data_IF_427326181784
#
_entry.id   IF_427326181784
#
_cell.length_a   1.000
_cell.length_b   1.000
_cell.length_c   1.000
_cell.angle_alpha   90.00
_cell.angle_beta   90.00
_cell.angle_gamma   90.00
#
_symmetry.space_group_name_H-M   'P 1'
#
loop_
_entity.id
_entity.type
_entity.pdbx_description
1 polymer ?
#
# COMPACT_ATOMS: atom_id res chain seq x y z
N UNK A 1 20.40 -32.25 -3.98
CA UNK A 1 19.63 -32.13 -2.93
C UNK A 1 18.11 -31.32 -3.21
N UNK A 2 17.35 -32.04 -4.09
CA UNK A 2 15.94 -32.09 -3.90
C UNK A 2 15.68 -30.90 -2.90
N UNK A 3 15.62 -29.52 -3.29
CA UNK A 3 14.73 -28.56 -2.73
C UNK A 3 13.25 -28.86 -2.77
N UNK A 4 12.43 -29.54 -1.84
CA UNK A 4 11.05 -29.38 -1.53
C UNK A 4 10.69 -28.21 -1.73
N UNK A 5 9.92 -27.51 -3.10
CA UNK A 5 9.50 -25.97 -3.19
C UNK A 5 8.45 -26.40 -1.81
N UNK A 6 8.09 -25.72 -0.77
CA UNK A 6 7.44 -25.39 0.36
C UNK A 6 6.28 -24.13 -0.11
N UNK A 7 5.18 -24.67 -0.25
CA UNK A 7 4.19 -23.27 -0.48
C UNK A 7 3.59 -22.89 1.17
N UNK A 8 4.05 -21.98 1.23
CA UNK A 8 3.27 -21.24 2.72
C UNK A 8 1.81 -20.50 2.69
N UNK A 9 1.18 -21.20 3.09
CA UNK A 9 -0.31 -20.54 3.54
C UNK A 9 -0.75 -19.64 4.95
N UNK A 10 -0.60 -18.59 4.67
CA UNK A 10 -1.48 -17.90 5.95
C UNK A 10 -2.74 -17.66 5.48
N UNK A 11 -3.77 -18.00 6.86
CA UNK A 11 -5.21 -17.72 6.84
C UNK A 11 -4.93 -16.54 8.11
N UNK A 12 -6.14 -15.76 8.21
CA UNK A 12 -6.24 -14.85 9.10
C UNK A 12 -7.59 -14.44 8.85
N UNK A 13 -8.04 -13.52 10.23
CA UNK A 13 -9.48 -13.12 10.55
C UNK A 13 -9.26 -11.77 11.63
N UNK A 14 -9.61 -11.09 11.58
CA UNK A 14 -9.63 -9.76 12.23
C UNK A 14 -10.90 -9.54 12.29
N UNK A 15 -11.54 -8.54 13.55
CA UNK A 15 -12.99 -7.92 13.92
C UNK A 15 -12.40 -6.85 14.45
N UNK A 16 -13.12 -6.12 13.80
CA UNK A 16 -12.81 -4.23 14.08
C UNK A 16 -13.77 -3.26 14.52
N UNK A 17 -14.23 -2.97 15.54
CA UNK A 17 -15.08 -2.27 15.92
C UNK A 17 -14.14 -0.57 15.98
N UNK A 18 -15.51 0.29 15.93
CA UNK A 18 -15.32 1.49 16.18
C UNK A 18 -16.40 2.31 16.21
N UNK A 19 -16.05 3.39 16.73
CA UNK A 19 -17.29 4.66 17.10
C UNK A 19 -16.92 5.76 16.61
N UNK A 20 -17.83 6.15 15.46
CA UNK A 20 -17.51 7.30 14.85
C UNK A 20 -16.99 6.90 13.53
N UNK A 21 -16.40 5.98 13.15
CA UNK A 21 -15.54 6.28 11.79
C UNK A 21 -15.57 6.93 11.00
N UNK A 22 -14.32 7.42 10.34
CA UNK A 22 -15.19 8.74 9.37
C UNK A 22 -14.16 8.02 8.08
N UNK A 23 -15.25 7.70 7.24
CA UNK A 23 -14.77 7.68 5.54
C UNK A 23 -15.00 9.11 4.92
N UNK A 24 -14.53 9.19 3.46
CA UNK A 24 -14.98 10.25 3.12
C UNK A 24 -15.93 11.27 3.14
N UNK A 25 -16.99 10.76 2.63
CA UNK A 25 -18.76 11.68 3.41
C UNK A 25 -19.39 10.87 3.77
N UNK A 26 -19.10 9.66 4.66
CA UNK A 26 -19.74 8.88 5.37
C UNK A 26 -18.90 9.16 6.89
N UNK A 27 -19.80 9.10 8.00
CA UNK A 27 -19.46 9.18 9.45
C UNK A 27 -20.11 8.10 9.87
N UNK A 28 -19.70 7.35 10.77
CA UNK A 28 -20.83 6.50 11.24
C UNK A 28 -19.71 5.39 12.25
N UNK A 29 -20.68 3.90 13.33
CA UNK A 29 -20.25 3.34 13.98
C UNK A 29 -19.76 2.08 12.39
N UNK A 30 -18.63 1.52 12.94
CA UNK A 30 -18.58 0.64 11.99
C UNK A 30 -18.18 -0.65 12.82
N UNK A 31 -18.37 -1.79 12.49
CA UNK A 31 -18.16 -3.26 12.80
C UNK A 31 -17.84 -4.15 11.47
N UNK A 32 -16.78 -4.40 11.70
CA UNK A 32 -16.07 -4.85 9.82
C UNK A 32 -15.09 -6.10 10.60
N UNK A 33 -15.45 -7.11 9.99
CA UNK A 33 -15.10 -8.44 9.55
C UNK A 33 -14.13 -8.42 8.48
N UNK A 34 -13.04 -8.83 9.07
CA UNK A 34 -11.54 -9.00 7.79
C UNK A 34 -11.32 -10.63 7.65
N UNK A 35 -11.64 -11.41 6.36
CA UNK A 35 -11.00 -12.65 6.28
C UNK A 35 -9.73 -12.47 5.07
N UNK A 36 -8.82 -12.93 5.42
CA UNK A 36 -7.95 -13.10 4.31
C UNK A 36 -6.95 -14.10 4.55
N UNK A 37 -6.32 -14.34 3.29
CA UNK A 37 -5.31 -15.67 3.22
C UNK A 37 -4.12 -14.68 2.28
N UNK A 38 -2.79 -15.48 2.99
CA UNK A 38 -1.55 -15.16 2.30
C UNK A 38 -1.03 -15.85 1.55
N UNK A 39 -0.57 -16.44 0.32
CA UNK A 39 0.44 -17.29 -0.61
C UNK A 39 1.78 -16.81 -1.03
N UNK A 40 3.00 -17.47 -0.07
CA UNK A 40 4.09 -16.83 -0.84
C UNK A 40 5.10 -18.25 -1.17
N UNK A 41 6.02 -18.29 -1.50
CA UNK A 41 7.31 -19.24 -1.74
C UNK A 41 8.34 -18.55 -2.57
N UNK A 42 9.54 -19.16 -2.38
CA UNK A 42 10.48 -19.08 -3.56
C UNK A 42 10.46 -20.55 -4.28
N UNK A 43 10.53 -20.75 -5.68
CA UNK A 43 10.73 -21.48 -6.76
C UNK A 43 12.03 -21.59 -7.68
N UNK A 44 13.07 -21.91 -6.93
CA UNK A 44 14.12 -21.90 -7.80
C UNK A 44 14.39 -20.07 -7.66
N UNK A 45 15.05 -20.00 -8.85
CA UNK A 45 15.13 -18.01 -8.69
C UNK A 45 13.78 -17.21 -8.67
N UNK A 46 12.60 -18.27 -8.85
CA UNK A 46 11.77 -17.15 -8.57
C UNK A 46 10.65 -17.15 -7.33
N UNK A 47 10.42 -16.19 -6.90
CA UNK A 47 9.64 -15.54 -5.29
C UNK A 47 8.51 -14.59 -6.01
N UNK A 48 7.25 -15.28 -5.26
CA UNK A 48 6.00 -14.61 -4.93
C UNK A 48 5.71 -14.58 -3.57
N UNK A 49 4.69 -13.22 -3.28
CA UNK A 49 4.18 -13.22 -2.66
C UNK A 49 2.26 -12.36 -2.78
N UNK A 50 1.91 -13.25 -2.52
CA UNK A 50 0.47 -13.04 -2.86
C UNK A 50 -0.85 -12.74 -1.56
N UNK A 51 -1.17 -11.83 -1.35
CA UNK A 51 -2.40 -11.49 -0.42
C UNK A 51 -3.51 -10.83 -0.85
N UNK A 52 -4.29 -11.87 -0.35
CA UNK A 52 -6.30 -11.61 -0.60
C UNK A 52 -6.72 -11.19 0.52
N UNK A 53 -8.00 -10.18 0.52
CA UNK A 53 -8.74 -10.22 1.69
C UNK A 53 -9.91 -9.53 1.37
N UNK A 54 -10.91 -10.17 2.31
CA UNK A 54 -12.21 -9.93 2.08
C UNK A 54 -12.72 -9.13 3.17
N UNK A 55 -13.91 -8.01 3.31
CA UNK A 55 -14.12 -7.21 4.30
C UNK A 55 -15.85 -7.10 4.03
N UNK A 56 -16.62 -7.48 5.62
CA UNK A 56 -17.61 -7.71 5.49
C UNK A 56 -18.30 -7.12 6.90
N UNK A 57 -19.43 -6.81 7.02
CA UNK A 57 -20.07 -5.93 8.37
C UNK A 57 -20.78 -5.24 7.97
N UNK A 58 -20.90 -4.22 8.89
CA UNK A 58 -21.76 -2.78 8.96
C UNK A 58 -21.16 -1.53 9.40
N UNK A 59 -21.78 -0.88 8.59
CA UNK A 59 -21.19 0.77 9.16
C UNK A 59 -22.74 1.84 9.16
N UNK A 60 -23.39 1.77 10.49
CA UNK A 60 -24.87 2.21 10.74
C UNK A 60 -25.31 1.32 9.80
N UNK A 61 -26.37 1.88 9.16
CA UNK A 61 -27.09 1.33 8.58
C UNK A 61 -26.99 0.37 6.93
N UNK A 62 -25.66 0.79 6.48
CA UNK A 62 -24.84 0.15 5.24
C UNK A 62 -24.16 -0.96 5.52
N UNK A 63 -24.45 -1.85 4.31
CA UNK A 63 -23.48 -3.17 4.36
C UNK A 63 -22.45 -2.88 4.64
N UNK A 64 -20.86 -3.42 4.68
CA UNK A 64 -19.75 -3.30 4.17
C UNK A 64 -19.74 -4.74 3.30
N UNK A 65 -19.07 -4.46 2.12
CA UNK A 65 -18.76 -5.40 1.29
C UNK A 65 -17.53 -4.88 0.33
N UNK A 66 -15.90 -5.39 0.56
CA UNK A 66 -14.80 -4.98 0.19
C UNK A 66 -13.77 -6.16 -0.32
N UNK A 67 -13.17 -6.18 -1.27
CA UNK A 67 -12.10 -6.94 -1.54
C UNK A 67 -10.80 -6.24 -1.50
N UNK A 68 -9.95 -6.89 -1.19
CA UNK A 68 -8.22 -6.20 -1.80
C UNK A 68 -7.39 -7.62 -2.05
N UNK A 69 -6.34 -7.68 -2.90
CA UNK A 69 -5.57 -7.81 -3.99
C UNK A 69 -4.16 -7.18 -3.64
N UNK A 70 -2.82 -7.79 -3.03
CA UNK A 70 -2.13 -7.18 -2.99
C UNK A 70 -0.60 -8.54 -3.36
N UNK A 71 0.08 -7.91 -4.32
CA UNK A 71 1.59 -8.83 -4.47
C UNK A 71 2.65 -8.71 -4.54
N UNK A 72 3.46 -9.59 -4.63
CA UNK A 72 4.75 -8.93 -5.05
C UNK A 72 5.45 -10.41 -5.98
N UNK A 73 6.11 -10.47 -6.65
CA UNK A 73 6.87 -10.98 -7.11
C UNK A 73 8.22 -10.26 -8.14
N UNK A 74 8.99 -11.31 -7.72
CA UNK A 74 10.72 -11.32 -8.23
C UNK A 74 11.33 -12.62 -8.27
N UNK A 75 12.36 -12.04 -9.53
CA UNK A 75 13.26 -13.47 -10.07
C UNK A 75 14.44 -13.22 -10.15
N UNK A 76 15.60 -13.17 -9.58
CA UNK A 76 17.07 -13.25 -9.06
C UNK A 76 17.59 -13.99 -10.61
N UNK A 77 17.77 -13.53 -11.32
CA UNK A 77 18.26 -13.79 -12.95
C UNK A 77 19.90 -13.99 -12.87
N UNK A 78 20.33 -13.15 -11.98
CA UNK A 78 21.94 -13.15 -11.33
C UNK A 78 21.91 -13.19 -10.17
N UNK A 79 23.16 -14.14 -9.62
CA UNK A 79 23.78 -13.39 -7.72
C UNK A 79 23.26 -12.30 -7.45
N UNK A 80 22.87 -11.93 -6.53
CA UNK A 80 22.68 -10.66 -5.53
C UNK A 80 21.73 -9.60 -6.58
N UNK A 81 20.78 -9.84 -7.70
CA UNK A 81 20.06 -9.09 -8.31
C UNK A 81 18.78 -9.42 -8.18
N UNK A 82 18.21 -8.87 -8.12
CA UNK A 82 16.19 -9.43 -7.81
C UNK A 82 15.95 -8.19 -9.20
N UNK A 83 14.54 -8.82 -9.99
CA UNK A 83 14.19 -7.92 -10.49
C UNK A 83 12.48 -8.17 -10.38
N UNK A 84 11.69 -7.39 -9.85
CA UNK A 84 10.14 -7.57 -9.49
C UNK A 84 9.29 -6.68 -10.23
N UNK A 85 8.74 -6.82 -9.29
CA UNK A 85 6.94 -6.23 -9.53
C UNK A 85 5.92 -6.20 -8.54
N UNK A 86 5.71 -5.04 -7.49
CA UNK A 86 5.07 -5.59 -6.65
C UNK A 86 3.67 -4.36 -7.14
N UNK A 87 2.42 -4.70 -6.23
CA UNK A 87 1.50 -3.88 -6.42
C UNK A 87 -0.05 -4.10 -5.95
N UNK A 88 -0.91 -3.22 -5.77
CA UNK A 88 -2.15 -3.67 -5.11
C UNK A 88 -3.75 -3.34 -5.91
N UNK A 89 -4.53 -3.95 -5.98
CA UNK A 89 -6.05 -3.57 -6.37
C UNK A 89 -6.74 -3.52 -4.70
N UNK A 90 -6.72 -2.41 -4.08
CA UNK A 90 -7.57 -1.74 -2.82
C UNK A 90 -8.76 -0.75 -3.23
N UNK A 91 -10.04 -1.39 -3.04
CA UNK A 91 -11.28 -0.67 -3.59
C UNK A 91 -11.62 0.24 -2.73
N UNK A 92 -12.13 1.34 -2.93
CA UNK A 92 -13.06 2.48 -2.66
C UNK A 92 -14.36 2.10 -2.76
N UNK A 93 -15.27 3.48 -1.90
CA UNK A 93 -16.28 3.36 -2.54
C UNK A 93 -17.36 3.60 -3.75
N UNK A 94 -18.02 2.79 -4.24
CA UNK A 94 -18.62 2.80 -5.55
C UNK A 94 -19.75 3.77 -6.01
N UNK A 95 -20.28 4.50 -4.86
CA UNK A 95 -21.28 5.84 -4.62
C UNK A 95 -21.78 5.65 -3.15
N UNK A 96 -21.92 7.10 -3.16
CA UNK A 96 -22.19 7.83 -2.10
C UNK A 96 -23.70 7.65 -1.58
N UNK A 97 -24.62 6.84 -2.46
CA UNK A 97 -25.67 6.84 -2.68
C UNK A 97 -26.71 5.70 -2.51
N UNK A 98 -25.71 4.87 -2.67
CA UNK A 98 -26.16 3.40 -2.37
C UNK A 98 -26.30 2.93 -0.21
N UNK A 99 -26.46 1.50 -0.38
CA UNK A 99 -27.04 0.84 0.89
C UNK A 99 -25.32 0.14 1.58
N UNK A 100 -24.52 0.23 0.47
CA UNK A 100 -23.06 -0.42 0.81
C UNK A 100 -21.98 0.82 1.03
N UNK A 101 -21.43 0.10 1.70
CA UNK A 101 -19.57 0.90 1.62
C UNK A 101 -18.74 -0.30 2.02
N UNK A 102 -17.93 0.12 0.32
CA UNK A 102 -16.88 -0.78 -0.54
C UNK A 102 -15.43 -0.28 -0.08
N UNK A 103 -15.05 1.11 0.30
CA UNK A 103 -13.99 1.27 0.72
C UNK A 103 -13.35 0.14 1.95
N UNK A 104 -12.63 -0.21 1.22
CA UNK A 104 -11.74 -1.29 2.08
C UNK A 104 -10.66 -0.64 3.11
N UNK A 105 -10.78 -0.73 4.36
CA UNK A 105 -10.12 -0.53 5.54
C UNK A 105 -8.70 -1.12 5.73
N UNK A 106 -7.71 -0.42 5.14
CA UNK A 106 -6.09 -1.63 5.69
C UNK A 106 -5.73 -1.39 7.14
N UNK A 107 -6.57 -2.42 7.92
CA UNK A 107 -6.13 -2.21 9.49
C UNK A 107 -4.53 -2.23 9.70
N UNK A 108 -3.69 -1.25 10.20
CA UNK A 108 -2.32 -1.16 10.49
C UNK A 108 -1.23 -1.04 9.27
N UNK A 109 -2.12 -0.26 8.38
CA UNK A 109 -1.11 0.24 6.86
C UNK A 109 -0.05 0.47 7.57
N UNK A 110 1.10 0.02 7.57
CA UNK A 110 2.41 0.87 6.78
C UNK A 110 2.75 1.30 5.71
N UNK A 111 2.76 2.92 5.62
CA UNK A 111 2.99 4.12 4.59
C UNK A 111 3.59 2.80 3.53
N UNK A 112 3.08 2.34 2.65
CA UNK A 112 3.44 1.25 1.52
C UNK A 112 4.25 2.01 0.68
N UNK A 113 4.39 3.08 0.15
CA UNK A 113 5.64 4.08 -0.54
C UNK A 113 6.60 4.27 0.00
N UNK A 114 6.71 4.29 1.24
CA UNK A 114 7.86 4.48 1.92
C UNK A 114 7.12 5.74 2.77
N UNK A 115 8.33 7.00 3.31
CA UNK A 115 7.81 8.22 3.98
C UNK A 115 8.07 9.18 2.83
N UNK A 116 7.89 8.75 1.94
CA UNK A 116 7.54 10.24 0.88
C UNK A 116 6.60 10.86 0.60
N UNK A 117 5.48 9.95 0.70
CA UNK A 117 4.09 10.43 0.71
C UNK A 117 3.59 9.56 1.83
N UNK A 118 2.46 10.55 2.71
CA UNK A 118 1.84 9.90 3.64
C UNK A 118 0.54 9.36 2.91
N UNK A 119 0.35 8.63 2.27
CA UNK A 119 -0.32 7.91 1.20
C UNK A 119 -0.73 6.23 1.72
N UNK A 120 -1.90 5.66 2.19
CA UNK A 120 -2.44 4.82 1.94
C UNK A 120 -2.97 3.70 1.31
N UNK A 121 -2.70 2.67 0.52
CA UNK A 121 -3.33 2.01 -0.55
C UNK A 121 -4.68 1.89 -0.67
N UNK A 122 -5.53 2.49 0.23
CA UNK A 122 -6.88 2.19 -0.12
C UNK A 122 -7.38 3.20 -1.30
N UNK A 123 -8.49 2.49 -2.01
CA UNK A 123 -8.84 3.58 -3.16
C UNK A 123 -7.80 3.14 -3.86
N UNK A 124 -6.59 2.80 -4.15
CA UNK A 124 -6.19 2.56 -5.48
C UNK A 124 -5.21 1.35 -5.85
N UNK A 125 -5.29 1.14 -7.47
CA UNK A 125 -4.10 0.62 -8.10
C UNK A 125 -2.51 1.10 -7.99
N UNK A 126 -2.26 0.08 -7.60
CA UNK A 126 -0.74 0.29 -8.10
C UNK A 126 0.00 -0.68 -8.35
N UNK A 127 1.11 -0.41 -9.46
CA UNK A 127 1.76 -1.01 -9.69
C UNK A 127 3.40 -0.54 -10.21
N UNK A 128 4.51 -1.14 -9.22
CA UNK A 128 5.79 -1.28 -8.73
C UNK A 128 6.70 -1.80 -9.43
N UNK A 129 7.40 -1.62 -10.18
CA UNK A 129 8.14 -2.28 -10.89
C UNK A 129 9.91 -1.76 -10.06
N UNK A 130 10.38 -2.74 -9.75
CA UNK A 130 11.80 -2.85 -9.06
C UNK A 130 13.11 -3.44 -9.32
N UNK A 131 14.32 -2.81 -8.75
CA UNK A 131 15.47 -3.45 -8.70
C UNK A 131 15.94 -3.59 -7.61
N UNK A 132 16.30 -4.73 -7.23
CA UNK A 132 16.77 -5.10 -5.79
C UNK A 132 18.26 -5.54 -5.87
N UNK A 133 19.25 -4.43 -5.47
CA UNK A 133 20.39 -5.83 -5.40
C UNK A 133 20.73 -5.88 -4.01
N UNK A 134 21.14 -7.23 -3.48
CA UNK A 134 21.27 -7.27 -1.44
C UNK A 134 22.40 -8.77 -2.49
N UNK A 135 23.57 -8.30 -1.37
CA UNK A 135 24.78 -8.58 -1.33
C UNK A 135 25.10 -9.11 -0.20
N UNK A 136 25.24 -9.96 0.23
CA UNK A 136 25.54 -11.01 1.65
C UNK A 136 24.27 -10.43 2.63
N UNK A 137 24.77 -10.27 4.11
CA UNK A 137 23.73 -9.73 4.77
C UNK A 137 24.32 -8.26 5.28
N UNK A 138 25.08 -7.51 4.52
CA UNK A 138 25.84 -6.19 4.94
C UNK A 138 24.89 -4.75 3.90
N UNK A 139 24.56 -5.14 2.41
CA UNK A 139 23.65 -4.59 1.51
C UNK A 139 22.48 -4.83 1.37
N UNK A 140 21.62 -3.79 1.17
CA UNK A 140 20.17 -4.22 0.82
C UNK A 140 20.19 -2.55 -0.30
N UNK A 141 20.19 -2.91 -1.41
CA UNK A 141 19.31 -1.35 -2.41
C UNK A 141 18.26 -1.62 -2.64
N UNK A 142 17.02 -0.85 -2.94
CA UNK A 142 16.11 -1.15 -3.95
C UNK A 142 15.69 0.17 -4.42
N UNK A 143 15.37 0.03 -5.49
CA UNK A 143 15.33 1.59 -6.78
C UNK A 143 14.05 0.93 -7.24
N UNK A 144 12.74 1.25 -7.31
CA UNK A 144 11.02 1.50 -7.41
C UNK A 144 11.07 2.27 -8.24
N UNK A 145 9.60 2.61 -9.26
CA UNK A 145 9.08 3.25 -9.84
C UNK A 145 7.21 2.96 -9.22
N UNK A 146 6.71 3.35 -8.57
CA UNK A 146 4.95 3.07 -8.50
C UNK A 146 4.29 4.42 -9.05
N UNK A 147 3.24 3.30 -9.95
CA UNK A 147 2.10 4.48 -10.96
C UNK A 147 1.16 3.97 -9.75
N UNK A 148 0.42 5.19 -9.44
CA UNK A 148 -0.37 4.93 -8.67
C UNK A 148 -2.10 5.67 -9.01
N UNK A 149 -3.26 4.72 -9.51
CA UNK A 149 -4.24 5.38 -9.55
C UNK A 149 -5.39 5.26 -8.74
N UNK A 150 -6.74 5.81 -8.87
CA UNK A 150 -7.70 5.79 -8.19
C UNK A 150 -8.72 4.68 -8.45
N UNK A 151 -8.72 3.95 -7.38
CA UNK A 151 -9.66 2.67 -8.32
C UNK A 151 -10.89 3.41 -8.35
N UNK A 152 -11.48 3.87 -7.02
CA UNK A 152 -12.83 4.47 -7.44
C UNK A 152 -13.07 6.08 -7.29
N UNK A 153 -13.62 6.57 -8.67
CA UNK A 153 -13.74 8.11 -8.67
C UNK A 153 -14.78 8.91 -7.46
N UNK A 154 -15.74 7.56 -6.73
CA UNK A 154 -16.95 8.42 -6.05
C UNK A 154 -16.22 8.47 -4.63
N UNK A 155 -14.75 7.85 -4.31
CA UNK A 155 -14.35 8.03 -2.97
C UNK A 155 -12.96 8.42 -3.45
N UNK A 156 -12.31 9.26 -2.28
CA UNK A 156 -11.20 9.95 -2.08
C UNK A 156 -9.92 8.75 -1.95
N UNK A 157 -8.79 9.54 -1.81
CA UNK A 157 -7.50 9.02 -1.35
C UNK A 157 -7.54 9.04 0.19
N UNK A 158 -6.74 8.32 1.06
CA UNK A 158 -6.31 8.04 2.51
C UNK A 158 -4.81 8.04 2.89
N UNK A 159 -4.94 8.34 4.29
CA UNK A 159 -3.63 8.17 4.96
C UNK A 159 -3.74 7.06 6.01
N UNK A 160 -2.27 6.93 6.18
CA UNK A 160 -2.07 5.03 7.20
C UNK A 160 -3.33 5.17 7.82
N UNK A 161 -3.98 6.42 8.90
CA UNK A 161 -4.87 6.38 9.56
C UNK A 161 -6.22 6.37 9.05
N UNK A 162 -6.65 6.06 7.70
CA UNK A 162 -7.14 6.03 7.10
C UNK A 162 -8.62 7.43 7.31
N UNK A 163 -7.78 8.47 7.20
CA UNK A 163 -8.24 9.63 7.36
C UNK A 163 -8.47 10.29 6.10
N UNK A 164 -8.83 10.81 5.09
CA UNK A 164 -8.86 11.32 3.94
C UNK A 164 -7.88 12.38 3.99
N UNK A 165 -7.22 11.82 2.86
CA UNK A 165 -5.98 12.56 2.37
C UNK A 165 -6.30 14.04 1.84
N UNK A 166 -7.43 14.30 1.13
CA UNK A 166 -8.00 15.59 0.64
C UNK A 166 -9.01 15.96 1.20
N UNK A 167 -9.15 17.57 1.03
CA UNK A 167 -10.87 17.59 1.79
C UNK A 167 -11.85 17.26 0.59
N UNK A 168 -12.98 17.05 1.43
CA UNK A 168 -14.05 17.27 0.11
C UNK A 168 -14.25 18.39 -0.99
N UNK A 169 -14.26 18.91 -2.40
CA UNK A 169 -14.62 19.84 -3.21
C UNK A 169 -16.00 20.30 -3.16
N UNK A 170 -17.05 20.90 -2.54
CA UNK A 170 -18.31 21.28 -2.29
C UNK A 170 -18.77 19.78 -2.17
N UNK A 171 -20.16 19.65 -1.87
CA UNK A 171 -21.75 18.57 -1.80
C UNK A 171 -21.05 17.28 -2.65
N UNK A 172 -20.61 16.31 -1.55
CA UNK A 172 -20.30 15.34 -2.47
C UNK A 172 -19.47 14.71 -3.74
N UNK A 173 -18.78 16.01 -3.95
CA UNK A 173 -17.58 16.30 -5.05
C UNK A 173 -16.24 15.59 -4.65
N UNK A 174 -15.45 14.29 -5.67
CA UNK A 174 -14.35 14.34 -5.55
C UNK A 174 -14.29 14.11 -6.77
N UNK A 175 -13.08 14.85 -7.18
CA UNK A 175 -12.10 14.81 -8.57
C UNK A 175 -12.34 13.89 -9.43
N UNK A 176 -12.91 14.24 -10.87
CA UNK A 176 -13.22 12.77 -11.53
C UNK A 176 -11.38 12.57 -12.24
N UNK A 177 -10.63 12.97 -11.94
CA UNK A 177 -8.79 12.86 -12.06
C UNK A 177 -9.06 11.15 -11.42
N UNK A 178 -7.97 10.13 -12.22
CA UNK A 178 -7.59 8.96 -11.89
C UNK A 178 -6.54 8.65 -11.15
N UNK A 179 -5.64 9.57 -11.61
CA UNK A 179 -3.53 9.72 -11.46
C UNK A 179 -3.40 10.65 -10.25
N UNK A 180 -3.15 9.48 -9.23
CA UNK A 180 -2.89 9.96 -8.10
C UNK A 180 -1.26 10.56 -8.11
N UNK A 181 -0.23 10.25 -8.64
CA UNK A 181 1.22 10.38 -8.94
C UNK A 181 2.54 9.14 -9.18
N UNK A 182 3.12 9.66 -9.60
CA UNK A 182 4.27 8.31 -10.15
C UNK A 182 5.15 9.08 -8.62
N UNK A 183 5.74 7.73 -7.75
CA UNK A 183 7.01 7.53 -6.42
C UNK A 183 8.27 6.82 -7.13
N UNK A 184 9.28 7.72 -7.35
CA UNK A 184 10.11 7.13 -7.48
C UNK A 184 10.95 7.04 -6.10
N UNK A 185 11.62 5.92 -5.49
CA UNK A 185 12.16 5.73 -4.67
C UNK A 185 13.62 5.04 -4.62
N UNK A 186 13.93 5.10 -3.67
CA UNK A 186 15.79 4.53 -3.59
C UNK A 186 15.68 4.45 -1.97
N UNK A 187 16.32 2.95 -1.49
CA UNK A 187 16.51 2.75 -0.28
C UNK A 187 17.68 1.98 -0.31
N UNK A 188 18.59 2.09 0.34
CA UNK A 188 19.29 1.64 0.84
C UNK A 188 19.94 1.72 2.06
N UNK A 189 20.20 0.31 2.26
CA UNK A 189 20.33 -0.34 4.40
C UNK A 189 21.89 -0.80 3.83
N UNK A 190 22.62 -0.36 4.90
CA UNK A 190 24.20 -1.36 5.18
C UNK A 190 23.93 -1.35 6.43
N UNK A 191 24.32 -2.90 6.52
CA UNK A 191 24.64 -3.32 7.95
C UNK A 191 25.99 -3.48 8.37
N UNK A 192 26.41 -2.58 8.98
CA UNK A 192 28.15 -2.44 9.08
C UNK A 192 28.34 -3.88 10.36
N UNK A 193 27.53 -4.16 11.56
CA UNK A 193 27.67 -5.19 12.33
C UNK A 193 25.98 -5.58 12.47
N UNK A 194 26.29 -7.05 12.90
CA UNK A 194 24.81 -7.16 13.44
C UNK A 194 24.56 -6.30 14.82
N UNK A 195 24.57 -5.33 15.04
CA UNK A 195 24.03 -4.18 16.01
C UNK A 195 24.07 -3.35 15.29
N UNK A 196 24.31 -2.93 14.35
CA UNK A 196 24.05 -1.07 13.89
C UNK A 196 23.75 -1.58 12.39
N UNK A 197 22.56 -0.83 11.77
CA UNK A 197 22.22 -0.06 10.88
C UNK A 197 21.89 1.43 10.26
N UNK A 198 22.80 1.41 9.08
CA UNK A 198 22.25 2.52 8.30
C UNK A 198 21.31 2.59 7.31
N UNK A 199 20.16 3.38 7.24
CA UNK A 199 19.49 3.47 6.35
C UNK A 199 19.32 4.59 5.53
N UNK A 200 19.74 4.79 4.31
CA UNK A 200 19.73 5.92 3.73
C UNK A 200 17.81 5.83 2.26
N UNK A 201 17.00 6.63 2.69
CA UNK A 201 16.18 7.05 1.72
C UNK A 201 15.58 8.12 0.73
N UNK A 202 15.69 7.86 -0.51
CA UNK A 202 15.51 8.98 -1.17
C UNK A 202 14.15 8.83 -2.33
N UNK A 203 13.20 10.19 -1.87
CA UNK A 203 11.27 9.67 -2.40
C UNK A 203 11.92 10.87 -3.98
N UNK A 204 11.88 10.36 -4.74
CA UNK A 204 10.40 11.53 -5.35
C UNK A 204 8.97 11.05 -6.06
N UNK A 205 8.39 12.33 -5.77
CA UNK A 205 6.64 11.97 -5.61
C UNK A 205 6.35 13.17 -7.19
N UNK A 206 6.14 12.39 -7.66
CA UNK A 206 5.06 13.38 -8.94
C UNK A 206 3.77 13.69 -8.87
N UNK A 207 3.43 14.66 -8.63
CA UNK A 207 1.56 14.92 -8.17
C UNK A 207 1.34 14.42 -10.04
N UNK A 208 -0.29 13.77 -8.97
CA UNK A 208 -1.10 13.58 -10.73
C UNK A 208 -2.45 14.77 -10.65
N UNK A 209 -3.36 14.19 -11.53
CA UNK A 209 -3.90 15.38 -11.72
C UNK A 209 -4.83 15.38 -10.72
N UNK A 210 -5.35 14.30 -10.00
CA UNK A 210 -6.06 14.53 -8.60
C UNK A 210 -5.58 15.12 -7.85
N UNK A 211 -3.98 15.32 -7.36
CA UNK A 211 -3.42 15.94 -6.59
C UNK A 211 -3.57 17.29 -6.60
N UNK A 212 -3.30 17.42 -8.43
CA UNK A 212 -3.76 19.52 -8.82
C UNK A 212 -5.24 19.60 -8.61
N UNK A 213 -6.04 18.50 -8.73
CA UNK A 213 -7.64 19.15 -8.88
C UNK A 213 -8.10 19.04 -7.34
N UNK A 214 -7.70 18.62 -6.08
CA UNK A 214 -8.02 18.54 -4.94
C UNK A 214 -7.04 19.16 -3.87
N UNK A 215 -6.04 20.07 -4.54
CA UNK A 215 -5.13 20.84 -3.91
C UNK A 215 -4.26 21.15 -4.36
N UNK A 216 -3.42 21.38 -3.74
CA UNK A 216 -1.59 21.97 -4.24
C UNK A 216 -1.55 20.31 -4.70
N UNK A 217 -0.54 20.42 -5.88
CA UNK A 217 -0.53 19.63 -7.17
C UNK A 217 0.99 19.90 -6.70
N UNK A 218 1.85 20.01 -5.92
CA UNK A 218 3.21 20.26 -6.24
C UNK A 218 3.74 18.64 -5.86
N UNK A 219 4.93 18.29 -6.85
CA UNK A 219 5.54 17.29 -6.26
C UNK A 219 6.60 17.72 -5.27
N UNK A 220 7.02 16.07 -4.30
CA UNK A 220 7.66 16.04 -3.14
C UNK A 220 8.47 15.32 -3.88
N UNK A 221 9.90 15.92 -3.17
CA UNK A 221 11.37 15.51 -2.79
C UNK A 221 11.36 15.21 -1.28
N UNK A 222 11.94 13.77 -0.96
CA UNK A 222 12.49 13.83 0.33
C UNK A 222 13.26 13.26 0.63
N UNK A 223 14.38 12.81 1.45
CA UNK A 223 15.38 12.41 1.56
C UNK A 223 15.54 12.02 3.28
N UNK A 224 15.73 10.32 3.83
CA UNK A 224 16.37 10.56 5.18
C UNK A 224 17.26 9.88 5.43
N UNK A 225 17.84 10.00 6.60
CA UNK A 225 19.34 9.14 7.05
C UNK A 225 18.87 8.49 8.68
N UNK A 226 18.95 7.11 8.66
CA UNK A 226 18.30 6.58 10.05
C UNK A 226 19.62 5.76 10.15
N UNK A 227 19.82 6.08 11.76
CA UNK A 227 20.59 5.12 11.93
C UNK A 227 19.79 4.25 13.35
N UNK A 228 20.21 3.12 13.68
CA UNK A 228 19.83 2.07 14.48
C UNK A 228 20.94 1.29 15.14
N UNK A 229 20.83 1.28 16.67
CA UNK A 229 21.46 0.52 17.36
C UNK A 229 20.92 -0.50 18.26
N UNK A 230 21.31 -1.56 18.28
CA UNK A 230 21.16 -2.76 18.80
C UNK A 230 21.32 -3.17 20.34
N UNK A 231 21.22 -3.03 21.36
CA UNK A 231 22.07 -3.45 22.23
C UNK A 231 21.77 -5.06 23.16
#
# INVERSE_FOLDING_TARGET
SSSKSRFNLDLFYFNSESNLRQYMFKKGNENRHTFGMRLYSSLGPWNYDVELAKQVGAFDELSISSYMAVWDFNVSPVQYFYLGFSGNYVPGDKSNSDSQLNTFNTLYAKPPFGQTVALNITNTINLSPYVRYQHTNKWLATLRSSFVTRESLADGIFTPNMMPLRPILGKNKVSNARRVGNIFALDVNYFPTKNVSLQFELGYCEAGDYMSDTGNGRDVMYFALKNAFKF
#
